data_IF_694181547545
#
_entry.id   IF_694181547545
#
_cell.length_a   1.000
_cell.length_b   1.000
_cell.length_c   1.000
_cell.angle_alpha   90.00
_cell.angle_beta   90.00
_cell.angle_gamma   90.00
#
_symmetry.space_group_name_H-M   'P 1'
#
loop_
_entity.id
_entity.type
_entity.pdbx_description
1 polymer ?
#
# COMPACT_ATOMS: atom_id res chain seq x y z
N UNK A 1 4.41 30.52 -3.58
CA UNK A 1 3.30 29.35 -4.46
C UNK A 1 4.85 28.04 -4.87
N UNK A 2 5.85 28.72 -5.06
CA UNK A 2 6.96 27.83 -5.45
C UNK A 2 7.27 26.83 -4.69
N UNK A 3 7.39 26.86 -3.39
CA UNK A 3 7.41 25.88 -2.35
C UNK A 3 5.90 24.98 -2.44
N UNK A 4 5.13 25.79 -2.48
CA UNK A 4 3.46 24.82 -2.33
C UNK A 4 3.75 23.76 -3.76
N UNK A 5 4.31 24.05 -4.76
CA UNK A 5 3.96 23.32 -6.14
C UNK A 5 5.23 22.27 -5.94
N UNK A 6 6.37 22.84 -5.37
CA UNK A 6 7.39 21.75 -4.99
C UNK A 6 7.46 20.82 -4.33
N UNK A 7 6.58 20.51 -3.24
CA UNK A 7 5.67 19.55 -2.46
C UNK A 7 4.58 18.81 -2.73
N UNK A 8 3.65 19.64 -3.73
CA UNK A 8 2.66 18.54 -4.32
C UNK A 8 3.39 17.87 -5.70
N UNK A 9 4.10 18.29 -6.51
CA UNK A 9 5.27 17.54 -7.25
C UNK A 9 5.58 16.19 -6.34
N UNK A 10 6.28 16.22 -5.53
CA UNK A 10 6.93 15.26 -4.57
C UNK A 10 5.95 14.29 -3.97
N UNK A 11 5.06 14.65 -3.63
CA UNK A 11 3.70 14.19 -2.96
C UNK A 11 2.69 12.87 -4.13
N UNK A 12 2.94 13.86 -5.16
CA UNK A 12 2.06 13.33 -6.64
C UNK A 12 2.79 12.09 -6.86
N UNK A 13 4.60 12.44 -7.36
CA UNK A 13 5.44 11.20 -7.62
C UNK A 13 5.28 10.01 -6.79
N UNK A 14 5.80 10.27 -5.31
CA UNK A 14 5.40 9.46 -4.18
C UNK A 14 3.96 8.38 -4.54
N UNK A 15 3.26 8.99 -4.44
CA UNK A 15 1.44 8.43 -4.67
C UNK A 15 1.81 7.87 -5.66
N UNK A 16 2.30 7.32 -6.81
CA UNK A 16 2.79 6.99 -8.17
C UNK A 16 3.43 5.71 -8.25
N UNK A 17 4.54 5.74 -7.05
CA UNK A 17 5.32 5.08 -7.22
C UNK A 17 4.96 3.25 -6.70
N UNK A 18 4.01 2.82 -6.03
CA UNK A 18 3.50 1.68 -5.84
C UNK A 18 2.66 1.25 -7.41
N UNK A 19 2.47 1.96 -7.73
CA UNK A 19 1.88 1.67 -9.01
C UNK A 19 2.78 0.89 -10.09
N UNK A 20 3.89 1.27 -10.39
CA UNK A 20 5.22 0.63 -11.04
C UNK A 20 5.79 -0.11 -10.47
N UNK A 21 6.29 -0.12 -8.84
CA UNK A 21 7.11 -0.84 -8.41
C UNK A 21 6.01 -2.04 -7.63
N UNK A 22 6.37 -3.24 -8.86
CA UNK A 22 5.57 -4.27 -8.88
C UNK A 22 7.16 -4.95 -7.82
N UNK A 23 6.30 -5.77 -6.80
CA UNK A 23 6.96 -6.71 -5.54
C UNK A 23 7.77 -8.08 -6.64
N UNK A 24 8.84 -8.26 -6.35
CA UNK A 24 9.90 -9.56 -7.21
C UNK A 24 9.01 -10.60 -6.27
N UNK A 25 8.74 -11.98 -6.94
CA UNK A 25 8.32 -13.02 -6.63
C UNK A 25 9.20 -13.69 -5.84
N UNK A 26 8.84 -14.02 -4.56
CA UNK A 26 9.71 -14.53 -3.59
C UNK A 26 10.35 -15.29 -4.00
N UNK A 27 11.84 -15.88 -3.72
CA UNK A 27 12.55 -16.41 -4.29
C UNK A 27 12.01 -18.15 -3.99
N UNK A 28 12.34 -19.05 -5.07
CA UNK A 28 11.69 -20.12 -5.32
C UNK A 28 12.38 -21.12 -3.77
N UNK A 29 11.09 -22.00 -3.18
CA UNK A 29 11.40 -22.30 -2.08
C UNK A 29 12.72 -23.58 -2.91
N UNK A 30 14.05 -23.31 -1.69
CA UNK A 30 15.12 -24.30 -2.08
C UNK A 30 14.30 -25.67 -1.90
N UNK A 31 14.05 -26.33 -2.90
CA UNK A 31 13.57 -28.05 -3.43
C UNK A 31 12.91 -27.89 -4.66
N UNK A 32 13.73 -28.45 -5.88
CA UNK A 32 13.56 -28.85 -6.73
C UNK A 32 11.62 -28.95 -7.45
N UNK A 33 11.42 -28.19 -8.47
CA UNK A 33 9.68 -28.02 -9.36
C UNK A 33 9.47 -26.58 -9.42
N UNK A 34 10.04 -26.37 -10.86
CA UNK A 34 9.13 -25.55 -11.17
C UNK A 34 7.81 -24.74 -10.96
N UNK A 35 7.40 -24.01 -10.63
CA UNK A 35 5.82 -23.84 -11.36
C UNK A 35 5.20 -23.85 -12.39
N UNK A 36 4.98 -24.85 -12.35
CA UNK A 36 4.20 -25.59 -13.35
C UNK A 36 2.97 -24.77 -13.83
N UNK A 37 1.62 -24.67 -15.27
CA UNK A 37 0.73 -24.23 -15.39
C UNK A 37 -0.23 -24.45 -14.22
N UNK A 38 -0.32 -25.34 -13.02
CA UNK A 38 -1.47 -25.46 -11.92
C UNK A 38 -0.76 -25.37 -11.10
N UNK A 39 0.43 -24.55 -10.12
CA UNK A 39 0.74 -24.57 -9.13
C UNK A 39 0.26 -23.19 -8.29
N UNK A 40 0.52 -22.97 -6.97
CA UNK A 40 -0.06 -21.90 -6.61
C UNK A 40 1.01 -20.88 -6.65
N UNK A 41 0.67 -19.56 -7.12
CA UNK A 41 1.81 -18.49 -6.93
C UNK A 41 2.81 -18.68 -5.82
N UNK A 42 3.49 -18.99 -5.92
CA UNK A 42 4.86 -18.57 -5.15
C UNK A 42 5.03 -16.93 -4.75
N UNK A 43 4.00 -16.59 -3.27
CA UNK A 43 4.02 -15.33 -3.24
C UNK A 43 2.82 -14.76 -3.80
N UNK A 44 1.74 -14.90 -3.39
CA UNK A 44 0.78 -14.11 -4.02
C UNK A 44 -0.64 -14.36 -2.15
N UNK A 45 -0.44 -13.25 -1.62
CA UNK A 45 -1.98 -13.37 -0.44
C UNK A 45 -1.12 -13.33 0.92
N UNK A 46 0.09 -12.39 1.27
CA UNK A 46 0.06 -11.69 2.60
C UNK A 46 -1.19 -10.80 2.16
N UNK A 47 -2.02 -10.40 3.40
CA UNK A 47 -3.54 -10.26 2.98
C UNK A 47 -2.88 -8.54 3.44
N UNK A 48 -2.41 -7.67 2.78
CA UNK A 48 -2.33 -6.62 1.98
C UNK A 48 -3.51 -5.56 2.71
N UNK A 49 -5.10 -6.34 2.32
CA UNK A 49 -6.51 -5.91 2.95
C UNK A 49 -6.49 -5.58 4.49
N UNK A 50 -5.56 -6.47 5.68
CA UNK A 50 -6.26 -6.97 6.55
C UNK A 50 -5.74 -4.99 7.39
N UNK A 51 -4.33 -4.82 6.93
CA UNK A 51 -3.49 -3.62 7.18
C UNK A 51 -4.00 -2.34 6.85
N UNK A 52 -4.21 -2.24 4.96
CA UNK A 52 -5.09 -1.34 4.90
C UNK A 52 -5.95 -0.91 5.51
N UNK A 53 -7.22 -1.96 5.78
CA UNK A 53 -8.51 -1.85 6.02
C UNK A 53 -8.45 -1.25 7.64
N UNK A 54 -7.54 -1.22 8.33
CA UNK A 54 -6.87 -0.60 10.12
C UNK A 54 -6.79 0.52 9.54
N UNK A 55 -5.78 0.41 8.99
CA UNK A 55 -5.36 2.07 8.74
C UNK A 55 -6.18 3.20 8.30
N UNK A 56 -7.23 2.58 7.30
CA UNK A 56 -8.29 3.43 6.74
C UNK A 56 -8.99 3.93 8.26
N UNK A 57 -9.69 2.70 8.69
CA UNK A 57 -10.10 2.88 10.05
C UNK A 57 -9.91 3.54 11.32
N UNK A 58 -8.80 3.63 11.09
CA UNK A 58 -8.37 4.43 12.25
C UNK A 58 -7.77 5.75 11.78
N UNK A 59 -7.41 5.88 10.70
CA UNK A 59 -7.69 7.23 9.97
C UNK A 59 -8.48 8.32 9.76
N UNK A 60 -10.03 7.39 9.47
CA UNK A 60 -11.73 8.02 9.21
C UNK A 60 -11.77 8.45 10.70
N UNK A 61 -11.51 7.83 11.73
CA UNK A 61 -12.23 7.45 13.31
C UNK A 61 -11.43 8.91 13.77
N UNK A 62 -10.26 8.66 13.74
CA UNK A 62 -9.24 10.03 14.26
C UNK A 62 -9.70 11.16 13.49
N UNK A 63 -9.77 11.52 11.74
CA UNK A 63 -9.97 12.79 11.40
C UNK A 63 -11.48 12.64 11.51
N UNK A 64 -12.69 12.03 12.10
CA UNK A 64 -13.91 12.22 12.38
C UNK A 64 -14.28 12.71 13.59
N UNK A 65 -13.53 12.36 14.41
CA UNK A 65 -13.39 13.10 16.09
C UNK A 65 -12.65 14.26 16.15
N UNK A 66 -11.39 14.89 15.21
CA UNK A 66 -10.79 16.17 15.13
C UNK A 66 -11.64 17.36 14.18
N UNK A 67 -12.73 16.32 13.69
CA UNK A 67 -13.65 17.87 12.86
C UNK A 67 -14.78 18.06 14.33
N UNK A 68 -15.56 17.01 14.82
CA UNK A 68 -16.25 17.08 15.45
C UNK A 68 -15.99 17.90 16.79
N UNK A 69 -14.72 17.80 16.75
CA UNK A 69 -14.03 18.82 18.09
C UNK A 69 -14.09 19.88 18.11
N UNK A 70 -13.81 20.35 16.69
CA UNK A 70 -13.40 21.69 16.28
C UNK A 70 -14.99 22.32 15.83
N UNK A 71 -16.15 21.59 15.43
CA UNK A 71 -17.70 22.24 15.92
C UNK A 71 -18.44 22.67 17.21
N UNK A 72 -17.66 21.68 18.20
CA UNK A 72 -17.66 21.61 19.30
C UNK A 72 -17.18 23.24 20.04
#
# INVERSE_FOLDING_TARGET
MKKAIKTITIVAFLMTAPLVMLAQNPPHPNGGGDPGSGNTPVGGGAPIDGGLIMLIAMGSVYGAKKVWNYKK
#
